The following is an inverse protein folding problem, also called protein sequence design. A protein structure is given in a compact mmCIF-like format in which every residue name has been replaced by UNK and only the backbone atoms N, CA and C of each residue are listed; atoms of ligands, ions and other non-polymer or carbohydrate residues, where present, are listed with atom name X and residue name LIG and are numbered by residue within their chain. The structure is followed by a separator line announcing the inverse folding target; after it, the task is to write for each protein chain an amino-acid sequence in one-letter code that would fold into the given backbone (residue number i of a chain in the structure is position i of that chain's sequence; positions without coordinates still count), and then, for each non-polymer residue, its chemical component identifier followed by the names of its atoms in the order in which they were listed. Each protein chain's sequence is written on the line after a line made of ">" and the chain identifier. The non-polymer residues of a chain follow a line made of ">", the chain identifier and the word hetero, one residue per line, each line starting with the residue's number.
data_IF_919548090271
#
_entry.id   IF_919548090271
#
_cell.length_a   1.000
_cell.length_b   1.000
_cell.length_c   1.000
_cell.angle_alpha   90.00
_cell.angle_beta   90.00
_cell.angle_gamma   90.00
#
_symmetry.space_group_name_H-M   'P 1'
#
loop_
_entity.id
_entity.type
_entity.pdbx_description
1 polymer ?
#
# COMPACT_ATOMS: atom_id res chain seq x y z
N UNK A 1 21.29 -9.05 -2.97
CA UNK A 1 21.14 -8.36 -1.45
C UNK A 1 20.67 -6.82 -1.14
N UNK A 2 19.75 -6.72 -1.07
CA UNK A 2 18.80 -5.43 -0.58
C UNK A 2 19.09 -5.62 0.93
N UNK A 3 20.49 -4.44 1.22
CA UNK A 3 20.97 -3.64 2.02
C UNK A 3 20.61 -2.93 2.56
N UNK A 4 20.21 -2.23 4.15
CA UNK A 4 20.05 -0.91 4.39
C UNK A 4 20.65 0.12 3.78
N UNK A 5 20.78 1.01 3.02
CA UNK A 5 19.69 2.02 2.73
C UNK A 5 18.74 1.34 1.38
N UNK A 6 18.78 0.53 1.00
CA UNK A 6 18.53 0.00 -0.51
C UNK A 6 16.61 -0.28 -0.51
N UNK A 7 15.88 -0.15 0.41
CA UNK A 7 14.49 0.37 1.06
C UNK A 7 13.59 0.90 -0.33
N UNK A 8 12.57 -0.38 -0.88
CA UNK A 8 12.20 0.32 -1.99
C UNK A 8 10.83 1.32 -1.20
N UNK A 9 10.66 0.89 -0.61
CA UNK A 9 9.37 1.68 1.00
C UNK A 9 10.16 2.57 1.50
N UNK A 10 11.38 3.06 1.25
CA UNK A 10 11.80 4.32 1.93
C UNK A 10 12.22 5.10 0.60
N UNK A 11 12.32 4.39 -0.44
CA UNK A 11 11.66 5.22 -2.01
C UNK A 11 10.58 6.04 -1.97
N UNK A 12 9.79 5.54 -1.90
CA UNK A 12 7.91 5.26 -1.72
C UNK A 12 7.33 6.58 -0.70
N UNK A 13 8.01 6.70 0.10
CA UNK A 13 8.22 7.32 1.43
C UNK A 13 8.75 8.87 1.41
N UNK A 14 9.73 8.45 0.80
CA UNK A 14 10.64 9.54 0.05
C UNK A 14 9.68 10.66 -0.88
N UNK A 15 9.27 9.55 -1.88
CA UNK A 15 8.15 10.56 -2.91
C UNK A 15 6.99 11.15 -2.13
N UNK A 16 6.45 10.31 -1.10
CA UNK A 16 5.34 10.68 -0.51
C UNK A 16 5.73 12.06 0.19
N UNK A 17 6.78 12.36 0.73
CA UNK A 17 7.33 13.64 1.29
C UNK A 17 7.54 14.53 0.85
N UNK A 18 8.33 14.22 -0.52
CA UNK A 18 8.03 15.24 -1.57
C UNK A 18 7.11 15.96 -1.86
N UNK A 19 6.11 15.13 -2.15
CA UNK A 19 4.73 15.22 -2.67
C UNK A 19 3.84 16.09 -1.68
N UNK A 20 4.43 16.23 -0.03
CA UNK A 20 3.80 16.97 0.94
C UNK A 20 3.30 16.28 1.52
N UNK A 21 2.83 15.13 1.19
CA UNK A 21 1.91 13.80 2.05
C UNK A 21 2.61 13.60 3.32
N UNK A 22 2.02 12.92 4.49
CA UNK A 22 2.16 12.27 5.53
C UNK A 22 2.88 11.45 5.35
N UNK A 23 3.63 10.92 5.91
CA UNK A 23 4.89 9.59 5.91
C UNK A 23 3.79 8.13 6.56
N UNK A 24 4.17 7.18 5.67
CA UNK A 24 3.60 5.81 6.63
C UNK A 24 1.83 5.96 6.73
N UNK A 25 1.62 7.24 6.02
CA UNK A 25 0.17 7.62 6.18
C UNK A 25 -0.35 7.89 4.53
N UNK A 26 0.70 8.59 3.72
CA UNK A 26 0.30 9.24 3.33
C UNK A 26 0.57 8.48 1.46
N UNK A 27 1.17 7.56 1.68
CA UNK A 27 1.89 6.55 0.36
C UNK A 27 0.78 6.06 -0.85
N UNK A 28 -0.33 5.99 0.17
CA UNK A 28 -1.85 5.86 -0.91
C UNK A 28 -2.53 6.82 -1.62
N UNK A 29 -2.09 8.08 -1.21
CA UNK A 29 -2.82 9.07 -1.90
C UNK A 29 -1.46 9.32 -2.89
N UNK A 30 -0.26 8.99 -2.88
CA UNK A 30 0.61 9.28 -3.89
C UNK A 30 0.30 7.69 -5.45
N UNK A 31 -0.47 7.14 -4.56
CA UNK A 31 -0.85 5.59 -5.39
C UNK A 31 -2.52 6.85 -6.19
N UNK A 32 -3.16 6.93 -5.72
CA UNK A 32 -4.31 7.55 -6.29
C UNK A 32 -3.96 9.22 -6.77
N UNK A 33 -3.01 10.02 -6.94
CA UNK A 33 -2.20 10.84 -7.59
C UNK A 33 -1.71 10.42 -8.59
N UNK A 34 -1.25 9.09 -8.63
CA UNK A 34 -0.52 8.53 -9.77
C UNK A 34 -1.84 8.48 -11.22
N UNK A 35 -2.66 8.08 -11.28
CA UNK A 35 -3.82 8.20 -12.08
C UNK A 35 -3.92 9.15 -12.34
N UNK A 36 -3.95 10.53 -12.31
CA UNK A 36 -4.03 11.58 -12.81
C UNK A 36 -2.84 12.44 -13.36
N UNK A 37 -1.87 11.38 -13.78
CA UNK A 37 -0.52 11.96 -14.59
C UNK A 37 -0.94 11.59 -16.12
N UNK A 38 -0.25 12.74 -16.62
CA UNK A 38 0.23 12.14 -18.44
C UNK A 38 1.42 10.89 -18.89
N UNK A 39 0.93 9.91 -18.90
CA UNK A 39 2.38 9.60 -19.91
C UNK A 39 3.06 10.07 -20.96
N UNK A 40 3.01 10.80 -21.95
CA UNK A 40 3.02 11.38 -22.70
C UNK A 40 3.72 12.98 -22.19
N UNK A 41 3.65 13.67 -21.27
CA UNK A 41 4.07 14.27 -21.08
C UNK A 41 5.67 14.58 -20.20
N UNK A 42 5.98 15.82 -21.35
CA UNK A 42 7.49 15.68 -21.13
C UNK A 42 8.06 15.81 -19.67
N UNK A 43 7.39 16.64 -18.66
CA UNK A 43 7.28 16.23 -16.92
C UNK A 43 7.79 15.10 -17.06
N UNK A 44 6.86 13.82 -16.87
CA UNK A 44 6.61 12.60 -16.33
C UNK A 44 7.92 11.69 -17.24
N UNK A 45 8.14 12.11 -18.21
CA UNK A 45 9.60 11.67 -19.08
C UNK A 45 10.97 11.99 -18.49
N UNK A 46 10.98 12.80 -17.92
CA UNK A 46 11.99 13.90 -17.26
C UNK A 46 12.12 13.12 -16.12
N UNK A 47 10.61 12.98 -15.50
CA UNK A 47 11.19 12.54 -13.68
C UNK A 47 10.91 11.29 -13.58
N UNK A 48 10.65 10.36 -14.45
CA UNK A 48 10.84 8.87 -14.69
C UNK A 48 12.27 8.58 -14.65
N UNK A 49 12.66 9.49 -15.27
CA UNK A 49 14.27 9.23 -16.31
C UNK A 49 15.36 9.69 -14.94
N UNK A 50 14.94 10.48 -14.02
CA UNK A 50 15.83 11.23 -12.78
C UNK A 50 15.38 9.99 -11.96
N UNK A 51 14.40 9.45 -11.39
CA UNK A 51 14.10 8.65 -10.67
C UNK A 51 14.74 7.77 -10.91
N UNK A 52 14.86 6.93 -12.34
CA UNK A 52 15.20 5.69 -12.72
C UNK A 52 16.85 5.53 -12.59
N UNK A 53 17.10 6.59 -12.58
CA UNK A 53 18.87 6.53 -13.20
C UNK A 53 19.66 7.20 -11.91
N UNK A 54 18.89 8.18 -11.25
CA UNK A 54 19.84 8.94 -10.24
C UNK A 54 19.26 8.47 -9.11
N UNK A 55 18.15 8.01 -8.59
CA UNK A 55 17.38 7.81 -7.49
C UNK A 55 17.56 6.50 -6.98
N UNK A 56 16.46 6.02 -7.59
CA UNK A 56 16.56 4.08 -7.63
C UNK A 56 17.26 3.44 -9.04
N UNK A 57 18.42 3.35 -8.68
CA UNK A 57 19.25 3.04 -9.48
C UNK A 57 19.22 1.56 -10.25
N UNK A 58 18.69 1.09 -10.94
CA UNK A 58 18.54 -0.27 -11.67
C UNK A 58 19.77 -1.08 -12.03
N UNK A 59 20.03 -2.52 -11.80
CA UNK A 59 20.95 -3.21 -11.65
C UNK A 59 20.49 -4.25 -12.80
N UNK A 60 20.08 -3.84 -14.23
CA UNK A 60 18.78 -4.99 -15.02
C UNK A 60 19.93 -6.27 -14.86
N UNK A 61 20.99 -6.42 -15.50
CA UNK A 61 21.50 -8.13 -14.92
C UNK A 61 21.01 -8.41 -14.08
N UNK A 62 21.14 -8.21 -12.63
CA UNK A 62 21.00 -8.86 -11.43
C UNK A 62 19.69 -8.70 -10.90
N UNK A 63 18.73 -7.96 -11.77
CA UNK A 63 16.80 -7.61 -11.32
C UNK A 63 16.95 -7.30 -10.09
N UNK A 64 17.69 -6.18 -9.75
CA UNK A 64 18.10 -5.29 -8.53
C UNK A 64 17.64 -3.82 -8.74
N UNK A 65 18.01 -3.01 -7.52
CA UNK A 65 18.25 -1.90 -7.65
C UNK A 65 19.53 -1.56 -6.32
N UNK A 66 20.30 0.01 -6.36
CA UNK A 66 19.92 0.39 -5.49
C UNK A 66 19.76 1.84 -5.04
N UNK A 67 19.12 2.31 -4.19
CA UNK A 67 19.23 3.63 -3.63
C UNK A 67 20.30 5.15 -3.59
N UNK A 68 20.28 6.04 -4.31
CA UNK A 68 21.80 6.63 -4.31
C UNK A 68 21.58 7.50 -3.02
N UNK A 69 22.47 7.47 -2.41
CA UNK A 69 22.30 8.01 -0.54
C UNK A 69 22.85 9.85 -0.70
N UNK A 70 23.30 10.27 -1.82
CA UNK A 70 23.18 11.51 -2.15
C UNK A 70 21.61 12.21 -2.08
N UNK A 71 20.48 11.19 -2.25
CA UNK A 71 19.33 11.97 -2.32
C UNK A 71 18.71 11.29 -1.37
N UNK A 72 18.97 10.78 -0.04
CA UNK A 72 18.37 9.90 1.04
C UNK A 72 18.56 11.35 2.24
N UNK A 73 17.90 11.60 2.93
CA UNK A 73 18.17 12.14 3.88
C UNK A 73 18.17 11.62 5.42
N UNK A 74 17.30 10.33 5.56
CA UNK A 74 17.46 9.82 6.15
C UNK A 74 18.53 9.37 7.26
N UNK A 75 19.59 9.20 6.60
CA UNK A 75 21.02 8.38 6.16
C UNK A 75 21.49 9.50 7.36
N UNK A 76 21.13 10.84 7.75
CA UNK A 76 22.18 11.93 8.34
C UNK A 76 21.89 12.84 9.09
N UNK A 77 19.72 13.25 8.67
CA UNK A 77 19.13 14.22 9.21
C UNK A 77 17.62 13.61 9.58
N UNK A 78 16.87 14.42 9.91
CA UNK A 78 15.46 14.07 10.16
C UNK A 78 14.71 14.35 8.92
N UNK A 79 15.21 14.54 7.67
CA UNK A 79 14.25 14.77 6.76
C UNK A 79 14.41 13.73 5.70
N UNK A 80 12.93 13.07 5.23
CA UNK A 80 13.15 11.76 4.10
C UNK A 80 14.27 12.08 3.16
N UNK A 81 14.41 13.21 2.60
CA UNK A 81 15.14 13.71 1.17
C UNK A 81 16.36 14.35 1.42
N UNK A 82 17.25 14.60 0.69
CA UNK A 82 18.43 16.15 0.60
C UNK A 82 17.45 16.69 -0.64
N UNK A 83 16.73 18.06 0.14
CA UNK A 83 15.79 18.76 -0.48
C UNK A 83 15.98 19.32 -1.78
N UNK A 84 17.32 20.06 -1.68
CA UNK A 84 18.42 20.45 -2.34
C UNK A 84 18.57 20.13 -3.94
N UNK A 85 18.64 18.51 -3.21
CA UNK A 85 19.03 17.74 -4.74
C UNK A 85 17.96 17.26 -5.63
N UNK A 86 16.99 16.91 -4.48
CA UNK A 86 15.98 16.67 -5.42
C UNK A 86 15.30 17.96 -6.14
N UNK A 87 15.08 19.38 -5.46
CA UNK A 87 14.85 20.06 -6.01
C UNK A 87 15.50 20.96 -7.73
N UNK A 88 16.86 20.38 -7.72
CA UNK A 88 17.79 20.77 -9.00
C UNK A 88 17.45 19.49 -9.86
N UNK A 89 17.57 18.20 -9.37
CA UNK A 89 17.36 16.94 -10.24
C UNK A 89 15.92 16.88 -11.00
N UNK A 90 14.70 17.13 -10.12
CA UNK A 90 13.60 17.56 -10.62
C UNK A 90 12.84 18.81 -11.23
N UNK A 91 13.74 19.99 -11.08
CA UNK A 91 13.39 21.15 -11.14
C UNK A 91 12.02 21.61 -10.96
N UNK A 92 11.69 21.25 -9.75
CA UNK A 92 10.15 21.02 -9.09
C UNK A 92 10.24 21.33 -7.66
N UNK A 93 9.84 22.40 -6.77
CA UNK A 93 10.19 22.40 -5.23
C UNK A 93 9.64 21.09 -4.47
N UNK A 94 9.62 20.87 -3.25
CA UNK A 94 8.95 20.14 -2.31
C UNK A 94 7.83 20.50 -1.97
N UNK A 95 6.44 19.89 -2.16
CA UNK A 95 5.06 20.50 -1.89
C UNK A 95 5.19 20.85 -0.32
N UNK A 96 4.21 21.71 0.24
CA UNK A 96 3.53 22.24 1.34
C UNK A 96 2.51 21.39 1.38
N UNK A 97 2.32 20.84 2.72
CA UNK A 97 0.81 20.04 2.99
C UNK A 97 -0.46 20.31 2.69
N UNK A 98 -0.42 21.50 2.53
CA UNK A 98 -1.40 22.79 2.52
C UNK A 98 -1.82 23.16 0.99
N UNK A 99 -0.42 23.18 0.08
CA UNK A 99 -0.28 23.67 -1.41
C UNK A 99 -1.60 22.99 -2.35
N UNK A 100 -1.83 23.62 -3.65
CA UNK A 100 -2.66 23.03 -4.24
C UNK A 100 -1.86 22.28 -4.68
N UNK A 101 -2.39 20.55 -5.22
CA UNK A 101 -2.15 19.52 -6.19
C UNK A 101 -2.18 19.98 -7.91
N UNK A 102 -1.06 19.95 -8.38
CA UNK A 102 -1.09 20.00 -10.16
C UNK A 102 -0.73 19.06 -10.61
N UNK A 103 -0.66 19.22 -11.69
CA UNK A 103 -0.81 18.01 -12.72
C UNK A 103 0.72 17.91 -12.60
N UNK A 104 1.57 18.88 -12.74
CA UNK A 104 3.16 18.16 -12.25
C UNK A 104 3.49 17.70 -11.37
N UNK A 105 2.38 17.88 -10.33
CA UNK A 105 2.49 16.81 -9.32
C UNK A 105 1.91 15.40 -9.69
N UNK A 106 0.98 15.39 -10.41
CA UNK A 106 0.13 13.61 -11.00
C UNK A 106 1.26 13.43 -11.85
N UNK A 107 2.22 13.69 -12.45
CA UNK A 107 3.18 13.40 -13.46
C UNK A 107 4.62 13.22 -12.15
N UNK A 108 4.52 13.64 -11.73
CA UNK A 108 5.95 13.71 -10.89
C UNK A 108 5.22 11.78 -9.91
N UNK A 109 3.99 11.47 -9.56
CA UNK A 109 3.69 10.85 -9.00
C UNK A 109 3.04 9.32 -9.54
N UNK A 110 2.86 9.29 -10.99
CA UNK A 110 2.97 8.82 -12.05
C UNK A 110 4.48 8.08 -12.51
N UNK A 111 5.45 8.95 -12.16
CA UNK A 111 7.00 8.53 -12.52
C UNK A 111 7.20 7.57 -11.43
N UNK A 112 7.24 8.23 -10.14
CA UNK A 112 7.42 7.17 -9.10
C UNK A 112 6.45 5.97 -9.31
N UNK A 113 5.15 5.50 -9.37
CA UNK A 113 4.46 4.88 -9.24
C UNK A 113 4.98 3.91 -10.42
N UNK A 114 5.64 4.02 -11.73
CA UNK A 114 6.43 3.59 -12.68
C UNK A 114 7.20 2.90 -12.67
N UNK A 115 8.49 3.49 -11.64
CA UNK A 115 9.42 3.23 -11.03
C UNK A 115 9.80 2.36 -10.33
N UNK A 116 8.54 2.25 -9.12
CA UNK A 116 8.02 1.57 -8.24
C UNK A 116 7.76 -0.33 -9.21
N UNK A 117 6.66 0.11 -9.89
CA UNK A 117 6.26 -0.93 -10.28
C UNK A 117 7.31 -2.01 -11.32
N UNK A 118 8.36 -1.22 -11.85
CA UNK A 118 9.70 -1.77 -12.98
C UNK A 118 10.23 -2.51 -11.70
N UNK A 119 10.77 -1.96 -10.69
CA UNK A 119 11.52 -2.63 -9.61
C UNK A 119 10.82 -3.74 -8.70
N UNK A 120 9.48 -3.59 -8.59
CA UNK A 120 8.88 -4.65 -8.00
C UNK A 120 8.74 -6.06 -9.12
N UNK A 121 8.65 -5.94 -10.35
CA UNK A 121 8.88 -6.23 -11.14
C UNK A 121 10.10 -7.26 -11.70
N UNK A 122 11.04 -7.00 -11.55
CA UNK A 122 12.45 -7.15 -10.84
C UNK A 122 12.54 -8.05 -10.19
N UNK A 123 12.45 -7.25 -8.60
CA UNK A 123 12.34 -8.33 -8.17
C UNK A 123 12.04 -9.76 -7.70
N UNK A 124 10.61 -9.70 -8.05
CA UNK A 124 9.51 -10.71 -8.65
C UNK A 124 10.55 -11.97 -9.80
N UNK A 125 11.01 -10.90 -10.75
CA UNK A 125 11.57 -12.12 -12.07
C UNK A 125 12.46 -12.91 -11.18
N UNK A 126 14.03 -12.04 -9.88
CA UNK A 126 14.88 -12.60 -9.60
C UNK A 126 14.43 -13.67 -8.48
N UNK A 127 13.54 -13.80 -7.60
CA UNK A 127 12.87 -14.49 -6.91
C UNK A 127 12.07 -16.15 -7.46
N UNK A 128 11.67 -15.63 -8.85
CA UNK A 128 11.22 -17.09 -9.53
C UNK A 128 12.53 -17.57 -10.14
N UNK A 129 13.59 -16.85 -10.83
CA UNK A 129 14.71 -17.47 -10.96
C UNK A 129 15.63 -17.95 -10.41
N UNK A 130 15.62 -17.94 -8.65
CA UNK A 130 16.36 -18.35 -7.67
C UNK A 130 15.33 -19.30 -6.89
N UNK A 131 14.22 -19.18 -6.83
CA UNK A 131 13.51 -19.93 -5.57
C UNK A 131 12.48 -21.24 -7.17
N UNK A 132 12.34 -21.10 -8.20
CA UNK A 132 11.84 -22.06 -9.05
C UNK A 132 10.20 -22.10 -8.62
N UNK A 133 9.74 -21.49 -7.66
CA UNK A 133 8.35 -21.75 -7.15
C UNK A 133 7.58 -21.36 -7.87
N UNK A 134 6.30 -21.92 -7.83
CA UNK A 134 5.19 -21.57 -8.86
C UNK A 134 3.97 -20.62 -8.21
N UNK A 135 4.26 -20.27 -6.61
CA UNK A 135 3.11 -19.43 -6.05
C UNK A 135 4.46 -18.36 -5.23
N UNK A 136 3.63 -17.01 -4.71
CA UNK A 136 4.01 -15.94 -4.84
C UNK A 136 3.27 -15.79 -3.30
N UNK A 137 4.18 -15.57 -2.13
CA UNK A 137 3.63 -14.82 -0.87
C UNK A 137 4.16 -13.20 -0.56
N UNK A 138 3.51 -12.38 -1.10
CA UNK A 138 3.80 -10.64 -0.92
C UNK A 138 3.72 -10.21 0.19
N UNK A 139 4.51 -9.91 1.54
CA UNK A 139 4.59 -8.66 2.46
C UNK A 139 5.65 -7.62 2.53
N UNK A 140 5.30 -6.64 4.04
CA UNK A 140 5.62 -5.87 3.88
C UNK A 140 5.01 -4.55 3.53
N UNK A 141 5.30 -3.07 3.82
CA UNK A 141 4.06 -2.18 3.91
C UNK A 141 3.90 -1.61 2.40
N UNK A 142 4.98 -2.28 1.24
CA UNK A 142 4.87 -2.00 -0.34
C UNK A 142 4.23 -3.09 -0.81
N UNK A 143 3.55 -4.19 0.18
CA UNK A 143 2.56 -4.74 -0.53
C UNK A 143 1.19 -4.48 -0.80
N UNK A 144 0.40 -3.46 -0.16
CA UNK A 144 -0.18 -2.76 -0.07
C UNK A 144 -0.28 -1.95 -1.20
N UNK A 145 0.41 -1.84 -2.43
CA UNK A 145 0.47 -0.75 -3.14
C UNK A 145 -0.50 -1.90 -4.28
N UNK A 146 -1.90 -1.59 -4.24
CA UNK A 146 -3.15 -2.51 -4.90
C UNK A 146 -2.97 -2.58 -7.06
N UNK A 147 -1.81 -1.19 -7.08
CA UNK A 147 -1.81 -1.03 -8.60
C UNK A 147 -0.35 -1.51 -8.84
N UNK A 148 1.00 -1.79 -8.52
CA UNK A 148 1.72 -2.23 -8.08
C UNK A 148 1.10 -3.65 -8.20
N UNK A 149 0.40 -4.38 -7.42
CA UNK A 149 0.00 -6.25 -7.56
C UNK A 149 -0.73 -6.41 -8.44
N UNK A 150 -1.75 -5.65 -8.83
CA UNK A 150 -2.22 -5.73 -10.25
C UNK A 150 -1.27 -6.44 -11.80
N UNK A 151 -0.12 -5.90 -12.05
CA UNK A 151 0.60 -5.33 -12.34
C UNK A 151 1.51 -6.47 -12.62
N UNK A 152 1.77 -7.17 -11.16
CA UNK A 152 2.63 -8.47 -11.13
C UNK A 152 1.61 -9.53 -11.24
N UNK A 153 0.37 -9.89 -10.76
CA UNK A 153 -0.54 -10.47 -11.27
C UNK A 153 -0.51 -10.84 -12.45
N UNK A 154 -0.86 -9.76 -12.95
CA UNK A 154 -1.43 -9.57 -15.20
C UNK A 154 0.36 -10.27 -15.15
N UNK A 155 1.81 -10.28 -15.08
CA UNK A 155 2.84 -10.39 -15.60
C UNK A 155 2.85 -12.61 -15.84
N UNK A 156 1.67 -13.07 -15.06
CA UNK A 156 2.12 -14.16 -15.06
C UNK A 156 2.94 -15.30 -14.43
N UNK A 157 4.38 -14.30 -14.24
CA UNK A 157 5.60 -15.11 -13.46
C UNK A 157 5.22 -15.97 -12.71
N UNK A 158 3.96 -16.21 -11.64
CA UNK A 158 3.62 -16.63 -11.00
C UNK A 158 2.25 -17.17 -11.09
N UNK A 159 1.51 -18.38 -10.90
CA UNK A 159 0.54 -18.83 -11.07
C UNK A 159 -0.65 -18.62 -10.18
N UNK A 160 -0.36 -17.74 -8.51
CA UNK A 160 -0.87 -16.94 -8.12
C UNK A 160 -0.17 -16.27 -7.09
N UNK A 161 -0.46 -15.24 -6.50
CA UNK A 161 0.16 -14.57 -5.55
C UNK A 161 -1.21 -14.08 -4.02
N UNK A 162 -0.19 -14.62 -3.08
CA UNK A 162 -0.96 -14.20 -1.85
C UNK A 162 -0.53 -12.78 -1.19
N UNK A 163 -1.23 -12.06 -0.66
CA UNK A 163 -1.15 -11.24 0.08
C UNK A 163 -2.02 -11.03 1.21
N UNK A 164 -1.52 -10.75 2.78
CA UNK A 164 -2.32 -11.35 4.02
C UNK A 164 -2.68 -10.05 4.17
N UNK A 165 -4.24 -9.68 4.58
CA UNK A 165 -4.61 -8.42 4.90
C UNK A 165 -3.76 -7.39 5.50
N UNK A 166 -2.95 -7.92 6.59
CA UNK A 166 -2.11 -6.76 7.33
C UNK A 166 -0.97 -6.77 6.90
N UNK A 167 -0.21 -6.66 5.25
CA UNK A 167 0.89 -7.24 5.02
C UNK A 167 2.00 -6.32 5.48
N UNK A 168 1.75 -5.30 6.49
CA UNK A 168 2.98 -4.27 6.67
C UNK A 168 3.29 -4.61 8.14
N UNK A 169 3.38 -3.51 8.86
CA UNK A 169 4.40 -3.93 10.56
C UNK A 169 3.00 -3.96 11.24
N UNK A 170 1.39 -3.74 11.50
CA UNK A 170 0.49 -4.66 12.00
C UNK A 170 0.31 -5.82 11.54
N UNK A 171 0.76 -6.61 10.85
CA UNK A 171 0.79 -7.74 10.41
C UNK A 171 1.84 -8.80 10.83
N UNK A 172 2.68 -7.96 11.47
CA UNK A 172 4.27 -8.86 12.66
C UNK A 172 3.68 -9.65 13.39
N UNK A 173 2.88 -8.82 14.27
CA UNK A 173 2.46 -9.64 15.22
C UNK A 173 1.70 -11.62 15.19
N UNK A 174 0.62 -10.90 14.11
CA UNK A 174 0.08 -12.25 13.71
C UNK A 174 1.09 -13.51 13.04
N UNK A 175 2.33 -13.28 12.07
CA UNK A 175 3.53 -13.49 11.86
C UNK A 175 4.34 -14.11 12.33
N UNK A 176 4.51 -13.85 13.77
CA UNK A 176 5.40 -14.04 14.55
C UNK A 176 4.67 -14.78 15.31
N UNK A 177 3.38 -15.16 15.59
CA UNK A 177 2.80 -16.32 16.25
C UNK A 177 2.63 -18.01 15.23
N UNK A 178 2.48 -17.48 14.15
CA UNK A 178 2.55 -18.65 13.03
C UNK A 178 3.67 -18.95 13.14
N UNK A 179 4.87 -18.03 12.60
CA UNK A 179 6.25 -18.65 12.62
C UNK A 179 6.58 -19.44 13.63
N UNK A 180 6.41 -19.10 15.23
CA UNK A 180 6.39 -19.80 16.56
C UNK A 180 5.61 -21.29 16.42
N UNK A 181 4.25 -20.96 16.11
CA UNK A 181 3.75 -22.18 15.89
C UNK A 181 4.43 -23.17 14.66
N UNK A 182 4.25 -22.96 13.58
CA UNK A 182 4.39 -23.68 12.93
C UNK A 182 6.35 -24.55 12.92
N UNK A 183 7.14 -22.90 12.61
CA UNK A 183 8.68 -23.52 13.02
C UNK A 183 9.39 -24.21 14.03
N UNK A 184 8.65 -22.99 15.14
CA UNK A 184 8.99 -23.95 16.53
C UNK A 184 8.78 -24.70 17.09
N UNK A 185 7.46 -25.29 16.25
CA UNK A 185 6.44 -26.43 17.01
C UNK A 185 7.00 -26.99 16.02
N UNK A 186 7.52 -27.73 14.94
CA UNK A 186 7.73 -28.38 14.01
C UNK A 186 6.45 -29.26 13.15
N UNK A 187 5.61 -28.10 12.90
CA UNK A 187 4.47 -28.64 12.23
C UNK A 187 4.43 -28.34 11.15
N UNK A 188 3.51 -29.30 10.40
CA UNK A 188 3.68 -28.88 8.73
C UNK A 188 2.13 -28.13 8.40
N UNK A 189 2.16 -27.41 7.17
CA UNK A 189 0.70 -27.22 7.12
C UNK A 189 0.15 -28.22 6.11
N UNK A 190 -1.10 -28.24 6.60
CA UNK A 190 -2.13 -29.13 6.37
C UNK A 190 -3.16 -28.84 5.44
N UNK A 191 -2.75 -27.54 4.76
CA UNK A 191 -3.53 -26.71 4.33
C UNK A 191 -4.61 -25.69 5.05
N UNK A 192 -5.40 -25.07 4.42
CA UNK A 192 -6.94 -23.97 5.01
C UNK A 192 -8.03 -24.66 5.58
N UNK A 193 -8.32 -24.88 7.19
CA UNK A 193 -9.27 -25.90 7.41
C UNK A 193 -10.57 -24.92 7.56
N UNK A 194 -10.29 -23.29 7.54
CA UNK A 194 -11.64 -22.52 7.32
C UNK A 194 -11.29 -21.32 6.46
N UNK A 195 -12.21 -21.10 5.98
CA UNK A 195 -12.50 -19.52 4.90
C UNK A 195 -11.69 -18.57 6.09
N UNK A 196 -10.65 -17.48 5.27
CA UNK A 196 -10.26 -16.94 5.59
C UNK A 196 -10.74 -15.85 5.81
N UNK A 197 -11.05 -15.13 7.31
CA UNK A 197 -11.85 -13.97 7.86
C UNK A 197 -11.00 -12.92 8.43
N UNK A 198 -10.47 -11.65 7.79
CA UNK A 198 -9.74 -10.75 8.26
C UNK A 198 -11.05 -9.91 10.00
N UNK A 199 -11.51 -10.35 9.85
CA UNK A 199 -12.95 -9.37 10.68
C UNK A 199 -12.42 -10.27 12.45
N UNK A 200 -11.20 -9.65 12.92
CA UNK A 200 -10.75 -10.52 14.24
C UNK A 200 -10.94 -9.37 15.17
N UNK A 201 -11.55 -8.26 15.17
CA UNK A 201 -11.65 -7.14 15.35
C UNK A 201 -12.60 -7.24 16.85
N UNK A 202 -12.90 -6.13 17.49
CA UNK A 202 -14.12 -6.09 18.96
C UNK A 202 -15.75 -6.44 18.21
N UNK A 203 -16.09 -7.49 19.05
CA UNK A 203 -17.32 -7.61 18.67
C UNK A 203 -18.61 -6.63 19.66
N UNK A 204 -20.04 -6.20 18.70
CA UNK A 204 -20.40 -5.50 19.99
C UNK A 204 -21.82 -5.87 19.92
N UNK A 205 -22.37 -6.32 20.46
CA UNK A 205 -23.96 -6.62 21.14
C UNK A 205 -24.95 -5.81 20.51
N UNK A 206 -26.01 -6.13 20.07
CA UNK A 206 -26.94 -5.40 19.82
C UNK A 206 -27.63 -4.59 21.26
N UNK A 207 -27.36 -4.60 22.00
CA UNK A 207 -27.31 -4.24 23.46
C UNK A 207 -26.49 -3.11 23.32
N UNK A 208 -25.51 -3.02 23.66
CA UNK A 208 -23.98 -2.06 23.40
C UNK A 208 -24.39 -0.89 22.00
N UNK A 209 -24.94 -1.53 20.99
CA UNK A 209 -25.24 -0.88 20.00
C UNK A 209 -26.37 0.43 20.22
N UNK A 210 -27.62 -0.31 20.97
CA UNK A 210 -28.71 0.52 20.90
C UNK A 210 -28.48 1.31 22.68
N UNK A 211 -27.65 1.08 23.24
CA UNK A 211 -27.02 2.35 24.15
C UNK A 211 -26.15 3.37 23.59
N UNK A 212 -25.32 2.99 22.84
CA UNK A 212 -24.66 3.91 22.20
C UNK A 212 -25.70 4.47 21.65
N UNK A 213 -26.60 4.35 20.75
CA UNK A 213 -27.56 5.45 19.64
C UNK A 213 -28.24 5.97 20.66
N UNK A 214 -28.83 5.82 21.89
CA UNK A 214 -29.53 6.26 22.20
C UNK A 214 -28.51 7.17 23.86
N UNK A 215 -27.79 7.65 23.73
CA UNK A 215 -27.01 8.40 24.49
C UNK A 215 -26.01 9.63 23.50
N UNK A 216 -26.47 9.31 22.12
CA UNK A 216 -26.09 10.48 21.01
C UNK A 216 -27.26 10.85 20.40
N UNK A 217 -28.79 10.41 20.96
CA UNK A 217 -30.00 10.84 20.34
C UNK A 217 -30.16 10.40 18.94
N UNK A 218 -29.48 9.47 18.12
CA UNK A 218 -29.66 9.73 16.43
C UNK A 218 -31.12 8.72 16.34
N UNK A 219 -31.27 9.60 15.30
CA UNK A 219 -32.98 8.49 14.95
C UNK A 219 -32.60 7.19 14.25
N UNK A 220 -32.91 5.82 14.68
CA UNK A 220 -32.62 4.75 14.47
C UNK A 220 -33.50 4.04 13.96
N UNK A 221 -33.83 2.81 12.90
CA UNK A 221 -34.52 1.88 12.83
C UNK A 221 -33.82 0.71 13.16
N UNK A 222 -34.53 -0.32 14.05
CA UNK A 222 -33.86 -1.54 13.73
C UNK A 222 -34.85 -2.31 13.36
N UNK A 223 -34.19 -3.43 12.33
CA UNK A 223 -34.26 -4.14 11.58
C UNK A 223 -33.84 -5.74 11.91
N UNK A 224 -35.12 -6.68 12.43
CA UNK A 224 -34.32 -7.59 13.27
C UNK A 224 -34.24 -8.91 12.39
N UNK A 225 -34.85 -8.86 11.32
CA UNK A 225 -34.74 -9.55 10.02
C UNK A 225 -33.31 -9.28 9.07
N UNK A 226 -32.46 -9.84 8.67
CA UNK A 226 -31.31 -9.44 7.63
C UNK A 226 -31.52 -9.20 6.05
N UNK A 227 -32.48 -9.66 5.76
CA UNK A 227 -33.31 -9.52 4.34
C UNK A 227 -33.68 -8.00 4.17
N UNK A 228 -34.68 -7.71 5.47
CA UNK A 228 -35.31 -6.48 5.09
C UNK A 228 -33.99 -5.24 5.49
N UNK A 229 -32.94 -5.67 6.44
CA UNK A 229 -32.06 -4.74 6.87
C UNK A 229 -31.05 -4.47 5.09
N UNK A 230 -31.12 -5.69 4.70
CA UNK A 230 -30.16 -5.53 3.47
C UNK A 230 -31.19 -4.77 1.92
N UNK A 231 -32.59 -5.43 2.17
CA UNK A 231 -33.38 -4.44 1.26
C UNK A 231 -33.55 -3.32 1.18
N UNK A 232 -33.75 -2.65 2.38
CA UNK A 232 -33.80 -0.84 2.60
C UNK A 232 -32.18 -0.51 2.50
N UNK A 233 -31.25 -1.17 2.89
CA UNK A 233 -29.73 -0.23 2.66
C UNK A 233 -29.55 -0.38 0.84
N UNK A 234 -29.91 -1.39 0.33
CA UNK A 234 -29.97 -1.76 -0.89
C UNK A 234 -30.48 -0.32 -1.18
N UNK A 235 -31.97 -0.23 -1.40
CA UNK A 235 -32.75 0.98 -1.53
C UNK A 235 -32.21 2.38 -1.02
N UNK A 236 -31.62 2.23 0.05
CA UNK A 236 -30.70 3.44 0.54
C UNK A 236 -29.73 4.01 -0.22
N UNK A 237 -28.97 2.84 -0.79
CA UNK A 237 -27.49 3.01 -1.66
C UNK A 237 -27.74 3.46 -2.84
N UNK A 238 -29.42 3.68 -3.30
CA UNK A 238 -29.71 3.88 -4.75
C UNK A 238 -29.94 5.47 -5.01
N UNK A 239 -29.94 5.88 -3.67
CA UNK A 239 -30.66 7.36 -3.08
C UNK A 239 -29.60 8.37 -2.89
N UNK A 240 -28.45 8.11 -2.06
CA UNK A 240 -27.63 8.51 -1.43
C UNK A 240 -26.26 8.50 -2.35
N UNK A 241 -25.63 9.78 -1.89
CA UNK A 241 -24.14 9.89 -2.36
C UNK A 241 -23.02 9.28 -1.55
N UNK A 242 -23.40 9.31 -0.03
CA UNK A 242 -22.54 8.58 1.09
C UNK A 242 -23.12 7.44 1.85
N UNK A 243 -22.57 6.50 1.96
CA UNK A 243 -23.17 5.75 3.00
C UNK A 243 -22.12 5.23 3.96
N UNK A 244 -22.53 4.85 5.00
CA UNK A 244 -20.91 4.39 5.86
C UNK A 244 -21.98 3.07 6.28
N UNK A 245 -20.90 2.04 6.40
CA UNK A 245 -21.70 0.91 7.03
C UNK A 245 -20.56 0.72 7.91
N UNK A 246 -20.54 -0.41 9.08
CA UNK A 246 -20.12 -1.26 9.84
C UNK A 246 -20.89 -2.70 9.77
N UNK A 247 -20.49 -3.38 10.08
CA UNK A 247 -20.83 -4.68 10.14
C UNK A 247 -20.11 -6.20 11.36
N UNK A 248 -20.35 -6.43 11.99
CA UNK A 248 -19.72 -7.30 13.01
C UNK A 248 -18.36 -6.74 13.30
N UNK A 249 -17.26 -7.81 13.42
CA UNK A 249 -16.46 -7.20 13.89
C UNK A 249 -15.18 -6.58 13.28
N UNK A 250 -14.68 -5.36 13.52
CA UNK A 250 -13.41 -4.70 12.80
C UNK A 250 -12.88 -5.43 11.81
N UNK A 251 -12.77 -5.28 10.52
CA UNK A 251 -11.42 -6.11 9.66
C UNK A 251 -9.81 -5.67 10.45
N UNK A 252 -9.35 -6.60 10.48
CA UNK A 252 -7.40 -6.24 10.72
C UNK A 252 -6.73 -6.20 9.05
N UNK A 253 -6.31 -4.95 9.60
CA UNK A 253 -5.51 -4.51 8.21
C UNK A 253 -6.16 -3.23 7.76
N UNK A 254 -5.36 -2.41 6.70
CA UNK A 254 -6.03 -0.81 6.77
C UNK A 254 -7.24 -1.04 5.91
N UNK A 255 -8.36 -0.35 6.90
CA UNK A 255 -9.50 -0.47 6.47
C UNK A 255 -9.91 0.45 5.01
N UNK A 256 -10.58 0.80 4.38
CA UNK A 256 -11.26 1.54 3.75
C UNK A 256 -11.96 2.40 3.65
#
# INVERSE_FOLDING_TARGET
>A
NCYFPDSIGLFYSAVTYYLGFEVNSGEYKVMGLAAYGDEDSEDYLSFKKGIKYEILKFIEEKNSFYLNPTYLGYLGGETMINESKWQRLFDMNRRGPRDELSLRHANFALAAQRVLEEAMLGLVRYVKKVTGENFLCLAGGVALNCVANSKLYASEIFDDIFIPPSPGDAGGACGAALAAYYIAGDRRYEGQVHPFNPSLGTHWSDLELQACLRKVKFRSNYYSDWNELMEEVSLFLQRVKLWVGSKGDPNWGQGL
#
